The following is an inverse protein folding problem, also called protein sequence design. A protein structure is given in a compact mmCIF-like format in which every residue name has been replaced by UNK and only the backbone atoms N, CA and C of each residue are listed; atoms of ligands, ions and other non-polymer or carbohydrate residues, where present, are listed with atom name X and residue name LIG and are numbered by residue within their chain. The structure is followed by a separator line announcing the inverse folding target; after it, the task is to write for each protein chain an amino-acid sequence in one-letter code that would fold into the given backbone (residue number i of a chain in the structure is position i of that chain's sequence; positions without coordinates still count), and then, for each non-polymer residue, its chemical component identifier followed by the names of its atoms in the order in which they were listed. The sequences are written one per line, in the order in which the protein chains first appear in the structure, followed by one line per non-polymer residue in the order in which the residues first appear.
data_IF_523324865893
#
_entry.id   IF_523324865893
#
_cell.length_a   1.000
_cell.length_b   1.000
_cell.length_c   1.000
_cell.angle_alpha   90.00
_cell.angle_beta   90.00
_cell.angle_gamma   90.00
#
_symmetry.space_group_name_H-M   'P 1'
#
loop_
_entity.id
_entity.type
_entity.pdbx_description
1 polymer ?
#
# COMPACT_ATOMS: atom_id res chain seq x y z
N UNK A 1 8.16 29.46 28.85
CA UNK A 1 8.46 28.94 26.83
C UNK A 1 7.02 28.48 27.22
N UNK A 2 6.12 28.94 27.18
CA UNK A 2 4.92 28.17 26.57
C UNK A 2 4.66 28.42 24.84
N UNK A 3 4.13 26.56 24.59
CA UNK A 3 4.11 27.30 23.29
C UNK A 3 2.38 26.00 23.03
N UNK A 4 1.40 26.70 23.97
CA UNK A 4 0.17 26.41 23.67
C UNK A 4 0.34 24.55 22.63
N UNK A 5 -0.20 24.06 22.84
CA UNK A 5 -0.71 22.81 22.83
C UNK A 5 -2.20 23.03 21.97
N UNK A 6 -2.47 22.68 20.92
CA UNK A 6 -3.36 22.78 19.78
C UNK A 6 -4.50 22.01 20.53
N UNK A 7 -5.78 23.20 20.91
CA UNK A 7 -6.81 22.43 21.45
C UNK A 7 -7.33 21.13 20.00
N UNK A 8 -7.55 19.68 20.64
CA UNK A 8 -8.11 19.48 19.39
C UNK A 8 -9.12 19.55 19.20
N UNK A 9 -9.48 19.61 17.68
CA UNK A 9 -10.99 19.81 16.82
C UNK A 9 -12.15 20.07 17.80
N UNK A 10 -11.87 18.96 18.41
CA UNK A 10 -13.41 18.72 20.04
C UNK A 10 -13.48 19.65 20.74
N UNK A 11 -12.36 20.23 20.97
CA UNK A 11 -12.80 20.95 22.41
C UNK A 11 -13.39 22.38 22.10
N UNK A 12 -13.47 22.37 21.08
CA UNK A 12 -14.05 24.09 20.82
C UNK A 12 -15.92 23.91 20.55
N UNK A 13 -16.20 22.77 21.15
CA UNK A 13 -17.67 22.58 20.63
C UNK A 13 -18.16 22.64 21.91
N UNK A 14 -19.53 23.95 21.88
CA UNK A 14 -20.49 23.99 23.11
C UNK A 14 -20.83 22.31 23.45
N UNK A 15 -21.45 22.87 24.85
CA UNK A 15 -21.80 21.54 25.54
C UNK A 15 -23.14 21.17 24.99
N UNK A 16 -23.54 22.03 24.49
CA UNK A 16 -25.18 21.67 23.37
C UNK A 16 -24.74 20.89 22.52
N UNK A 17 -23.50 21.09 21.61
CA UNK A 17 -23.24 20.69 20.62
C UNK A 17 -23.00 19.22 20.63
N UNK A 18 -22.09 18.79 21.58
CA UNK A 18 -21.28 17.67 22.49
C UNK A 18 -22.83 16.80 22.49
N UNK A 19 -23.82 17.50 23.36
CA UNK A 19 -24.79 16.63 24.03
C UNK A 19 -25.94 15.81 22.68
N UNK A 20 -25.91 16.92 21.74
CA UNK A 20 -26.24 16.67 21.00
C UNK A 20 -26.05 15.52 19.65
N UNK A 21 -24.53 15.79 19.48
CA UNK A 21 -24.29 15.02 18.76
C UNK A 21 -23.74 13.51 19.43
N UNK A 22 -24.02 13.10 20.92
CA UNK A 22 -24.26 12.41 21.57
C UNK A 22 -25.94 11.41 21.52
N UNK A 23 -26.52 12.47 21.70
CA UNK A 23 -27.86 12.17 21.06
C UNK A 23 -28.27 11.24 20.07
N UNK A 24 -28.05 12.28 19.03
CA UNK A 24 -28.06 11.53 17.73
C UNK A 24 -27.74 10.04 17.57
N UNK A 25 -26.14 10.26 17.93
CA UNK A 25 -25.59 8.87 17.99
C UNK A 25 -26.02 7.59 18.39
N UNK A 26 -26.48 8.34 19.79
CA UNK A 26 -27.61 6.86 20.59
C UNK A 26 -28.41 6.54 19.75
N UNK A 27 -29.47 7.89 19.33
CA UNK A 27 -31.06 7.74 18.77
C UNK A 27 -30.50 6.49 17.64
N UNK A 28 -29.31 6.61 17.02
CA UNK A 28 -28.97 6.04 15.34
C UNK A 28 -28.96 4.33 16.40
N UNK A 29 -28.25 4.25 16.76
CA UNK A 29 -27.85 2.95 17.22
C UNK A 29 -29.26 2.27 18.22
N UNK A 30 -29.91 2.94 18.50
CA UNK A 30 -31.12 2.41 18.89
C UNK A 30 -32.45 1.82 18.59
N UNK A 31 -32.67 2.99 16.98
CA UNK A 31 -33.06 2.15 15.64
C UNK A 31 -32.62 1.23 14.78
N UNK A 32 -31.04 1.05 14.80
CA UNK A 32 -30.52 0.14 14.14
C UNK A 32 -30.77 -1.50 14.86
N UNK A 33 -30.68 -1.24 16.24
CA UNK A 33 -31.35 -2.25 17.12
C UNK A 33 -32.45 -2.82 17.24
N UNK A 34 -33.23 -1.67 17.36
CA UNK A 34 -34.65 -2.22 17.25
C UNK A 34 -35.92 -2.30 15.75
N UNK A 35 -35.08 -1.95 14.90
CA UNK A 35 -34.76 -3.22 13.95
C UNK A 35 -36.53 -1.96 12.63
N UNK A 36 -35.80 -0.60 13.89
CA UNK A 36 -37.37 0.58 13.27
C UNK A 36 -36.46 0.76 11.71
N UNK A 37 -37.26 0.84 10.70
CA UNK A 37 -36.89 1.91 9.82
C UNK A 37 -36.48 3.47 10.32
N UNK A 38 -35.33 3.76 9.23
CA UNK A 38 -34.89 5.30 9.43
C UNK A 38 -35.21 5.89 8.34
N UNK A 39 -35.72 7.47 8.42
CA UNK A 39 -36.24 8.09 7.68
C UNK A 39 -35.41 8.29 6.70
N UNK A 40 -36.61 7.48 5.27
CA UNK A 40 -36.18 7.78 4.43
C UNK A 40 -35.80 9.10 3.33
N UNK A 41 -35.94 10.63 4.01
CA UNK A 41 -35.58 11.58 3.60
C UNK A 41 -33.97 11.43 3.93
N UNK A 42 -33.94 11.28 5.29
CA UNK A 42 -32.10 11.03 6.04
C UNK A 42 -31.24 10.07 5.09
N UNK A 43 -31.89 8.80 4.85
CA UNK A 43 -31.48 8.19 3.85
C UNK A 43 -31.44 8.25 2.33
N UNK A 44 -31.60 8.67 1.68
CA UNK A 44 -31.65 9.46 0.30
C UNK A 44 -30.36 10.50 0.49
N UNK A 45 -30.94 11.37 1.89
CA UNK A 45 -29.64 12.48 1.41
C UNK A 45 -28.14 12.21 1.34
N UNK A 46 -28.00 11.14 2.35
CA UNK A 46 -27.19 10.55 2.23
C UNK A 46 -26.39 9.54 1.35
N UNK A 47 -26.96 8.92 0.67
CA UNK A 47 -26.98 8.11 -0.25
C UNK A 47 -25.68 8.54 -1.52
N UNK A 48 -25.76 9.82 -1.73
CA UNK A 48 -25.10 10.35 -2.54
C UNK A 48 -23.62 10.35 -2.33
N UNK A 49 -23.72 11.26 -0.65
CA UNK A 49 -22.18 10.82 -0.21
C UNK A 49 -21.65 9.15 0.14
N UNK A 50 -22.63 8.39 0.68
CA UNK A 50 -22.16 7.08 0.88
C UNK A 50 -21.44 6.51 -0.33
N UNK A 51 -22.14 6.89 -1.90
CA UNK A 51 -21.75 5.99 -2.72
C UNK A 51 -20.21 6.69 -3.23
N UNK A 52 -20.04 8.13 -2.84
CA UNK A 52 -18.41 8.33 -3.23
C UNK A 52 -17.65 7.95 -1.92
N UNK A 53 -17.71 7.73 -1.05
CA UNK A 53 -17.24 7.45 0.18
C UNK A 53 -16.98 5.63 -0.53
N UNK A 54 -17.89 5.01 -0.75
CA UNK A 54 -17.18 3.64 -1.77
C UNK A 54 -16.32 3.83 -2.14
N UNK A 55 -16.44 4.39 -3.62
CA UNK A 55 -15.72 4.74 -4.41
C UNK A 55 -14.07 5.06 -3.91
N UNK A 56 -14.00 5.99 -3.38
CA UNK A 56 -12.47 5.84 -2.16
C UNK A 56 -12.49 5.12 -1.51
N UNK A 57 -12.82 4.49 -0.50
CA UNK A 57 -12.57 2.86 -0.33
C UNK A 57 -12.08 2.11 -1.23
N UNK A 58 -12.69 1.69 -2.20
CA UNK A 58 -12.47 0.91 -3.67
C UNK A 58 -11.04 1.43 -3.89
N UNK A 59 -11.30 2.96 -4.14
CA UNK A 59 -9.86 3.58 -5.33
C UNK A 59 -8.75 3.10 -3.85
N UNK A 60 -8.57 3.13 -2.32
CA UNK A 60 -7.91 2.81 -1.27
C UNK A 60 -7.28 1.88 -1.09
N UNK A 61 -8.30 0.57 -1.32
CA UNK A 61 -8.33 -0.60 -0.90
C UNK A 61 -6.80 -1.19 -2.50
N UNK A 62 -7.87 -0.63 -3.31
CA UNK A 62 -6.86 -1.14 -5.04
C UNK A 62 -5.72 -0.62 -5.03
N UNK A 63 -5.38 0.83 -4.48
CA UNK A 63 -4.05 1.11 -4.70
C UNK A 63 -3.28 0.75 -3.20
N UNK A 64 -3.87 -0.17 -2.01
CA UNK A 64 -3.05 -0.46 -1.46
C UNK A 64 -2.73 -2.05 -2.05
N UNK A 65 -3.37 -2.84 -2.54
CA UNK A 65 -2.78 -4.21 -3.35
C UNK A 65 -1.98 -3.74 -4.50
N UNK A 66 -2.02 -3.08 -5.18
CA UNK A 66 -0.87 -2.87 -5.94
C UNK A 66 0.38 -2.44 -5.40
N UNK A 67 0.59 -1.33 -4.08
CA UNK A 67 1.83 -1.28 -3.35
C UNK A 67 1.99 -2.95 -3.08
N UNK A 68 1.43 -3.54 -2.56
CA UNK A 68 1.86 -5.00 -1.89
C UNK A 68 2.34 -5.90 -3.26
N UNK A 69 2.06 -5.75 -4.46
CA UNK A 69 2.62 -6.18 -5.81
C UNK A 69 3.45 -5.85 -6.02
N UNK A 70 4.02 -4.78 -5.89
CA UNK A 70 4.91 -3.68 -6.33
C UNK A 70 6.16 -4.30 -5.43
N UNK A 71 5.90 -4.67 -4.08
CA UNK A 71 6.70 -4.64 -3.10
C UNK A 71 7.21 -6.35 -3.46
N UNK A 72 6.19 -7.09 -4.05
CA UNK A 72 6.30 -8.27 -3.95
C UNK A 72 7.06 -8.65 -5.24
N UNK A 73 7.34 -7.85 -6.33
CA UNK A 73 8.05 -8.04 -7.58
C UNK A 73 9.28 -6.88 -7.05
N UNK A 74 9.64 -6.10 -6.41
CA UNK A 74 10.78 -5.52 -6.15
C UNK A 74 11.44 -6.98 -5.65
N UNK A 75 10.71 -7.33 -4.39
CA UNK A 75 11.86 -8.80 -4.30
C UNK A 75 12.10 -9.72 -5.14
N UNK A 76 11.39 -10.06 -6.22
CA UNK A 76 11.37 -11.31 -6.75
C UNK A 76 12.70 -10.57 -7.37
N UNK A 77 12.73 -9.48 -8.12
CA UNK A 77 13.63 -8.79 -9.06
C UNK A 77 15.28 -8.98 -8.32
N UNK A 78 15.10 -8.62 -7.29
CA UNK A 78 16.20 -8.72 -6.37
C UNK A 78 17.03 -10.05 -6.31
N UNK A 79 16.73 -10.75 -6.04
CA UNK A 79 16.75 -12.44 -6.03
C UNK A 79 16.93 -12.88 -7.24
N UNK A 80 16.17 -12.35 -8.63
CA UNK A 80 16.92 -12.44 -9.61
C UNK A 80 18.36 -12.08 -10.15
N UNK A 81 18.57 -10.48 -9.64
CA UNK A 81 19.69 -10.21 -9.84
C UNK A 81 20.99 -10.91 -9.09
N UNK A 82 20.81 -11.59 -7.79
CA UNK A 82 21.41 -12.15 -6.74
C UNK A 82 21.73 -13.25 -7.79
N UNK A 83 21.04 -14.10 -7.94
CA UNK A 83 21.13 -15.15 -8.66
C UNK A 83 21.93 -14.91 -10.85
N UNK A 84 21.55 -14.19 -10.98
CA UNK A 84 22.29 -14.02 -12.28
C UNK A 84 23.66 -12.72 -11.69
N UNK A 85 24.11 -12.80 -10.84
CA UNK A 85 25.28 -12.31 -10.81
C UNK A 85 26.36 -13.36 -10.08
N UNK A 86 25.38 -14.07 -9.28
CA UNK A 86 26.12 -15.16 -8.93
C UNK A 86 26.85 -16.27 -10.33
N UNK A 87 25.41 -16.90 -11.04
CA UNK A 87 25.81 -17.05 -12.54
C UNK A 87 26.98 -16.60 -13.27
N UNK A 88 26.89 -14.87 -12.79
CA UNK A 88 28.24 -14.09 -13.76
C UNK A 88 29.31 -14.43 -13.84
N UNK A 89 29.64 -14.69 -11.78
CA UNK A 89 30.68 -14.95 -11.17
C UNK A 89 30.92 -16.23 -11.72
N UNK A 90 30.41 -17.16 -11.86
CA UNK A 90 30.68 -18.85 -11.90
C UNK A 90 30.80 -18.97 -13.34
N UNK A 91 30.55 -17.83 -14.12
CA UNK A 91 31.35 -18.43 -15.82
C UNK A 91 32.51 -17.69 -16.22
N UNK A 92 32.90 -16.55 -15.55
CA UNK A 92 33.98 -15.91 -15.27
C UNK A 92 35.02 -16.92 -14.55
N UNK A 93 34.61 -17.07 -13.46
CA UNK A 93 35.54 -18.33 -12.52
C UNK A 93 36.16 -19.62 -13.79
N UNK A 94 35.39 -20.52 -14.17
CA UNK A 94 34.98 -21.24 -15.61
C UNK A 94 36.35 -20.87 -16.71
N UNK A 95 35.48 -19.67 -17.32
CA UNK A 95 36.51 -19.21 -17.86
C UNK A 95 38.45 -18.98 -18.17
N UNK A 96 38.48 -18.54 -16.39
CA UNK A 96 39.66 -18.69 -15.64
C UNK A 96 40.81 -19.83 -16.58
N UNK A 97 40.07 -21.14 -16.43
CA UNK A 97 40.49 -22.55 -16.36
C UNK A 97 40.16 -22.98 -17.90
N UNK A 98 39.72 -22.49 -18.83
CA UNK A 98 39.17 -22.91 -20.38
C UNK A 98 40.11 -21.90 -21.19
N UNK A 99 40.84 -22.41 -21.56
CA UNK A 99 41.47 -21.36 -22.61
C UNK A 99 40.85 -21.37 -23.90
N UNK A 100 40.07 -22.11 -24.27
CA UNK A 100 39.36 -22.46 -25.81
C UNK A 100 38.71 -21.34 -26.17
N UNK A 101 38.17 -21.30 -27.25
CA UNK A 101 36.80 -20.31 -27.77
C UNK A 101 35.55 -20.53 -26.42
N UNK A 102 35.24 -21.78 -25.97
CA UNK A 102 34.36 -21.65 -25.10
C UNK A 102 34.54 -20.71 -23.68
N UNK A 103 35.59 -20.99 -23.16
CA UNK A 103 36.24 -19.80 -21.84
C UNK A 103 36.00 -18.59 -22.24
N UNK A 104 36.26 -18.17 -23.91
CA UNK A 104 36.57 -16.74 -23.99
C UNK A 104 34.56 -15.94 -24.46
N UNK A 105 34.07 -17.30 -24.31
CA UNK A 105 32.62 -16.89 -24.28
C UNK A 105 31.56 -16.47 -23.00
N UNK A 106 32.66 -17.68 -21.91
CA UNK A 106 31.85 -17.95 -20.75
C UNK A 106 32.17 -16.65 -19.98
N UNK A 107 33.82 -16.08 -20.22
CA UNK A 107 33.82 -14.86 -19.66
C UNK A 107 33.19 -13.41 -20.02
N UNK A 108 32.27 -13.40 -21.50
CA UNK A 108 32.13 -12.08 -21.96
C UNK A 108 30.70 -12.52 -21.40
N UNK A 109 29.98 -13.63 -21.22
CA UNK A 109 28.94 -13.88 -21.15
C UNK A 109 28.84 -13.67 -19.35
N UNK A 110 29.90 -14.22 -18.84
CA UNK A 110 29.60 -13.59 -16.93
C UNK A 110 29.64 -12.18 -16.90
N UNK A 111 30.63 -11.51 -17.31
CA UNK A 111 30.62 -9.89 -17.70
C UNK A 111 29.35 -9.14 -18.00
N UNK A 112 28.63 -10.11 -19.24
CA UNK A 112 27.26 -9.01 -19.36
C UNK A 112 26.20 -9.81 -18.57
N UNK A 113 26.27 -11.23 -17.57
CA UNK A 113 24.99 -11.01 -16.11
C UNK A 113 25.69 -10.35 -15.35
N UNK A 114 26.84 -10.00 -14.90
CA UNK A 114 27.09 -9.16 -13.50
C UNK A 114 26.74 -7.55 -14.00
N UNK A 115 26.62 -6.98 -15.60
CA UNK A 115 26.54 -6.19 -15.49
C UNK A 115 25.12 -6.01 -15.67
N UNK A 116 24.32 -6.74 -15.90
CA UNK A 116 22.85 -6.99 -16.21
C UNK A 116 22.34 -6.86 -14.24
N UNK A 117 22.66 -7.64 -13.83
CA UNK A 117 22.22 -7.80 -12.19
C UNK A 117 22.23 -6.44 -11.73
N UNK A 118 23.26 -5.31 -12.26
CA UNK A 118 23.41 -3.90 -11.33
C UNK A 118 22.52 -2.91 -11.72
N UNK A 119 21.80 -3.46 -13.26
CA UNK A 119 20.75 -1.76 -13.52
C UNK A 119 19.54 -2.04 -12.95
#
# INVERSE_FOLDING_TARGET
MDSFGQPRPEDNQSVVSRMQKKYWKTKQVFIKATGKKEDEHLVASDAELDAKLEVFHSVQETCTELLKIIEKYQLRLNVISEEENELGLFLKFQAERDATQAGKMMDATGKALCSSAKQ
#
